data_IF_098952500177
#
_entry.id   IF_098952500177
#
_cell.length_a   1.000
_cell.length_b   1.000
_cell.length_c   1.000
_cell.angle_alpha   90.00
_cell.angle_beta   90.00
_cell.angle_gamma   90.00
#
_symmetry.space_group_name_H-M   'P 1'
#
loop_
_entity.id
_entity.type
_entity.pdbx_description
1 polymer ?
#
# COMPACT_ATOMS: atom_id res chain seq x y z
N UNK A 1 -11.62 28.77 -1.21
CA UNK A 1 -10.57 27.89 -0.03
C UNK A 1 -11.08 27.37 0.32
N UNK A 2 -10.81 25.96 -0.66
CA UNK A 2 -11.63 24.49 -0.10
C UNK A 2 -10.96 24.26 1.54
N UNK A 3 -11.61 24.40 2.26
CA UNK A 3 -10.94 23.07 3.86
C UNK A 3 -9.91 22.17 2.99
N UNK A 4 -8.70 21.89 3.28
CA UNK A 4 -8.00 21.07 3.26
C UNK A 4 -8.49 20.18 4.19
N UNK A 5 -8.91 18.99 4.37
CA UNK A 5 -9.83 18.37 5.67
C UNK A 5 -7.80 17.56 6.67
N UNK A 6 -7.86 18.47 7.67
CA UNK A 6 -6.82 17.77 8.72
C UNK A 6 -7.00 16.44 8.80
N UNK A 7 -5.53 15.65 8.33
CA UNK A 7 -5.23 14.18 8.48
C UNK A 7 -5.89 13.60 9.23
N UNK A 8 -6.89 12.65 8.87
CA UNK A 8 -8.01 11.97 9.67
C UNK A 8 -7.55 11.39 11.33
N UNK A 9 -8.42 11.20 11.56
CA UNK A 9 -8.15 10.62 13.32
C UNK A 9 -7.67 8.94 13.10
N UNK A 10 -8.26 8.05 13.23
CA UNK A 10 -8.06 6.94 12.55
C UNK A 10 -6.97 6.39 11.38
N UNK A 11 -6.80 5.21 11.26
CA UNK A 11 -5.75 5.15 10.47
C UNK A 11 -6.41 4.49 9.03
N UNK A 12 -7.73 3.56 9.02
CA UNK A 12 -8.29 3.53 7.88
C UNK A 12 -8.54 5.21 7.30
N UNK A 13 -9.23 5.72 7.62
CA UNK A 13 -9.60 7.47 6.93
C UNK A 13 -8.55 8.16 6.63
N UNK A 14 -7.23 7.60 7.04
CA UNK A 14 -5.99 8.40 6.52
C UNK A 14 -4.98 7.61 5.15
N UNK A 15 -5.82 6.33 5.56
CA UNK A 15 -5.22 5.87 4.03
C UNK A 15 -6.48 6.31 3.18
N UNK A 16 -7.53 6.36 3.24
CA UNK A 16 -8.73 6.64 2.27
C UNK A 16 -8.29 7.97 2.02
N UNK A 17 -7.68 9.00 3.02
CA UNK A 17 -7.58 10.44 2.37
C UNK A 17 -6.21 10.57 1.42
N UNK A 18 -5.17 9.69 1.66
CA UNK A 18 -4.33 9.36 1.34
C UNK A 18 -4.61 9.07 -0.91
N UNK A 19 -4.97 7.77 -0.68
CA UNK A 19 -5.41 8.06 -2.01
C UNK A 19 -6.54 8.60 -2.25
N UNK A 20 -7.49 9.51 -1.58
CA UNK A 20 -8.18 10.64 -2.59
C UNK A 20 -6.80 11.86 -3.34
N UNK A 21 -5.72 12.31 -2.14
CA UNK A 21 -4.90 12.80 -2.86
C UNK A 21 -4.16 12.58 -3.77
N UNK A 22 -4.04 11.29 -3.93
CA UNK A 22 -2.83 10.31 -4.76
C UNK A 22 -3.62 10.69 -6.57
N UNK A 23 -5.01 10.73 -6.20
CA UNK A 23 -6.07 10.57 -7.73
C UNK A 23 -5.74 12.05 -8.04
N UNK A 24 -5.59 13.17 -7.33
CA UNK A 24 -5.12 14.76 -7.90
C UNK A 24 -3.90 14.42 -8.82
N UNK A 25 -2.70 14.02 -8.54
CA UNK A 25 -1.71 13.99 -9.29
C UNK A 25 -1.86 13.17 -10.33
N UNK A 26 -0.57 13.81 -11.40
CA UNK A 26 -0.78 12.77 -12.43
C UNK A 26 -0.11 10.85 -12.28
N UNK A 27 -1.16 10.21 -13.13
CA UNK A 27 -0.56 8.72 -12.37
C UNK A 27 0.53 8.43 -13.36
N UNK A 28 1.39 8.23 -12.08
CA UNK A 28 3.15 7.23 -12.30
C UNK A 28 4.11 8.71 -11.76
N UNK A 29 3.00 9.76 -11.37
CA UNK A 29 4.14 10.49 -11.28
C UNK A 29 4.95 9.96 -9.15
N UNK A 30 6.30 10.82 -8.71
CA UNK A 30 6.80 10.40 -7.40
C UNK A 30 5.64 10.76 -6.25
N UNK A 31 4.96 11.48 -6.85
CA UNK A 31 3.64 12.38 -6.03
C UNK A 31 2.68 11.01 -5.67
N UNK A 32 2.42 10.81 -6.80
CA UNK A 32 1.40 9.77 -7.08
C UNK A 32 1.78 8.44 -5.80
N UNK A 33 3.50 7.84 -6.06
CA UNK A 33 3.31 6.68 -5.30
C UNK A 33 3.72 6.83 -4.45
N UNK A 34 4.34 7.83 -3.62
CA UNK A 34 4.37 8.23 -2.24
C UNK A 34 3.08 8.12 -1.55
N UNK A 35 2.13 8.65 -2.02
CA UNK A 35 0.82 9.09 -1.24
C UNK A 35 0.06 7.61 -1.04
N UNK A 36 -0.07 6.64 -2.46
CA UNK A 36 -0.23 5.65 -2.60
C UNK A 36 0.28 4.43 -1.63
N UNK A 37 1.69 4.53 -1.50
CA UNK A 37 2.44 3.82 -0.62
C UNK A 37 2.73 4.06 0.46
N UNK A 38 2.05 5.25 1.14
CA UNK A 38 1.65 5.81 2.24
C UNK A 38 0.23 5.06 3.15
N UNK A 39 -0.91 5.03 2.04
CA UNK A 39 -2.20 4.10 1.92
C UNK A 39 -1.71 3.08 2.36
N UNK A 40 -1.31 2.06 1.25
CA UNK A 40 -1.08 0.98 1.41
C UNK A 40 -0.36 -0.03 2.66
N UNK A 41 0.78 1.01 3.37
CA UNK A 41 1.54 0.55 4.52
C UNK A 41 0.45 0.85 5.69
N UNK A 42 -0.58 1.76 5.76
CA UNK A 42 -1.47 1.95 6.45
C UNK A 42 -2.29 0.27 6.54
N UNK A 43 -2.93 -0.06 5.45
CA UNK A 43 -3.71 -0.44 5.66
C UNK A 43 -3.41 -1.96 5.69
N UNK A 44 -2.23 -2.18 4.92
CA UNK A 44 -1.42 -3.37 5.13
C UNK A 44 -1.01 -3.78 7.04
N UNK A 45 -0.76 -2.93 7.27
CA UNK A 45 -0.49 -2.47 9.36
C UNK A 45 -1.85 -3.00 9.73
N UNK A 46 -2.85 -2.20 9.36
CA UNK A 46 -4.16 -2.42 10.12
C UNK A 46 -5.07 -4.10 9.50
N UNK A 47 -4.66 -4.83 8.15
CA UNK A 47 -5.31 -6.21 8.20
C UNK A 47 -3.96 -7.22 8.33
N UNK A 48 -2.58 -7.14 8.79
CA UNK A 48 -1.88 -7.78 9.90
C UNK A 48 -2.08 -7.77 11.13
N UNK A 49 -2.48 -6.75 11.66
CA UNK A 49 -3.23 -6.43 13.70
C UNK A 49 -4.42 -6.64 13.22
N UNK A 50 -5.16 -6.86 12.43
CA UNK A 50 -6.94 -7.44 12.49
C UNK A 50 -7.20 -8.58 12.23
N UNK A 51 -6.72 -8.80 11.31
CA UNK A 51 -6.83 -9.97 9.78
C UNK A 51 -8.07 -9.37 9.01
N UNK A 52 -8.60 -8.08 9.11
CA UNK A 52 -9.75 -8.13 8.24
C UNK A 52 -8.69 -7.41 6.81
N UNK A 53 -9.68 -8.00 5.87
CA UNK A 53 -8.86 -7.61 3.94
C UNK A 53 -9.82 -6.09 4.03
N UNK A 54 -8.76 -5.20 3.86
CA UNK A 54 -8.84 -3.67 3.59
C UNK A 54 -8.74 -2.96 2.47
N UNK A 55 -7.68 -3.99 1.74
CA UNK A 55 -7.32 -3.56 -0.02
C UNK A 55 -8.43 -4.33 -1.12
N UNK A 56 -8.58 -3.24 -1.83
CA UNK A 56 -9.60 -3.70 -2.79
C UNK A 56 -8.54 -4.86 -4.19
N UNK A 57 -7.76 -5.94 -3.44
CA UNK A 57 -6.71 -6.43 -4.13
C UNK A 57 -7.72 -7.75 -4.73
N UNK A 58 -8.08 -7.89 -6.44
CA UNK A 58 -9.24 -8.49 -6.85
C UNK A 58 -8.20 -9.83 -7.36
N UNK A 59 -7.20 -9.63 -7.84
CA UNK A 59 -6.46 -10.41 -8.53
C UNK A 59 -4.93 -9.97 -8.72
N UNK A 60 -4.16 -11.21 -9.06
CA UNK A 60 -3.00 -11.05 -8.58
C UNK A 60 -2.07 -9.82 -9.64
N UNK A 61 -2.49 -9.08 -10.39
CA UNK A 61 -2.13 -7.89 -10.95
C UNK A 61 -2.38 -6.75 -10.07
N UNK A 62 -3.33 -6.76 -9.35
CA UNK A 62 -3.45 -5.77 -8.20
C UNK A 62 -2.57 -5.50 -7.63
N UNK A 63 -2.34 -6.61 -6.76
CA UNK A 63 -0.71 -7.11 -5.58
C UNK A 63 0.51 -6.86 -6.12
N UNK A 64 0.50 -7.19 -8.03
CA UNK A 64 2.08 -6.05 -8.49
C UNK A 64 2.02 -4.95 -8.35
N UNK A 65 0.98 -4.35 -8.92
CA UNK A 65 0.66 -3.03 -8.70
C UNK A 65 1.26 -2.37 -7.11
N UNK A 66 0.43 -2.69 -6.61
CA UNK A 66 0.60 -2.67 -5.17
C UNK A 66 2.40 -2.54 -4.81
N UNK A 67 3.07 -3.54 -5.00
CA UNK A 67 4.44 -3.78 -4.53
C UNK A 67 5.44 -3.10 -5.66
N UNK A 68 4.80 -2.42 -6.84
CA UNK A 68 5.70 -1.72 -8.03
C UNK A 68 5.63 -0.21 -7.12
N UNK A 69 4.42 -0.21 -6.49
CA UNK A 69 4.10 1.50 -6.11
C UNK A 69 5.38 1.39 -4.76
N UNK A 70 5.00 0.40 -3.92
CA UNK A 70 5.97 0.80 -2.77
C UNK A 70 7.57 0.65 -3.07
N UNK A 71 7.81 0.03 -3.89
CA UNK A 71 9.47 0.31 -4.25
C UNK A 71 9.58 1.54 -5.12
N UNK A 72 8.86 2.09 -6.40
CA UNK A 72 9.12 3.07 -6.52
C UNK A 72 9.44 4.17 -5.22
N UNK A 73 8.74 4.16 -4.44
CA UNK A 73 8.40 5.07 -3.03
C UNK A 73 9.46 4.74 -2.29
N UNK A 74 9.93 4.01 -1.64
CA UNK A 74 11.30 3.51 -1.47
C UNK A 74 12.38 3.51 -2.11
N UNK A 75 12.78 4.10 -3.67
CA UNK A 75 14.31 4.17 -3.99
C UNK A 75 14.44 5.43 -3.64
N UNK A 76 12.99 6.51 -3.43
CA UNK A 76 13.13 7.87 -3.11
C UNK A 76 13.12 8.11 -1.44
N UNK A 77 13.19 7.34 -0.49
CA UNK A 77 12.65 7.52 0.62
C UNK A 77 14.03 7.99 1.84
N UNK A 78 14.35 8.76 2.33
CA UNK A 78 15.81 8.77 2.56
C UNK A 78 15.62 8.39 4.61
N UNK A 79 14.37 8.08 4.57
CA UNK A 79 14.38 7.36 5.80
C UNK A 79 14.33 5.85 5.98
N UNK A 80 15.63 5.06 6.98
CA UNK A 80 15.81 3.97 6.47
C UNK A 80 14.65 2.84 6.79
N UNK A 81 13.87 3.51 8.31
CA UNK A 81 12.98 2.68 8.16
C UNK A 81 11.76 2.39 7.87
N UNK A 82 11.24 3.82 7.16
CA UNK A 82 10.17 4.03 5.89
C UNK A 82 10.54 3.15 4.60
N UNK A 83 11.68 2.92 4.32
CA UNK A 83 12.43 2.20 3.20
C UNK A 83 11.99 0.84 3.49
N UNK A 84 12.46 0.26 4.48
CA UNK A 84 12.62 -1.06 4.83
C UNK A 84 10.70 -1.77 5.12
N UNK A 85 10.13 -1.25 5.53
CA UNK A 85 9.07 -1.33 5.83
C UNK A 85 8.20 -1.49 4.61
N UNK A 86 8.28 -0.40 3.81
CA UNK A 86 8.04 -0.27 2.13
C UNK A 86 8.72 -1.70 1.48
N UNK A 87 9.87 -2.07 2.28
CA UNK A 87 9.98 -2.99 0.42
C UNK A 87 10.01 -4.74 1.58
N UNK A 88 9.87 -4.67 2.53
CA UNK A 88 9.52 -5.62 2.83
C UNK A 88 8.09 -5.94 2.62
N UNK A 89 7.03 -4.96 2.72
CA UNK A 89 5.32 -5.30 2.38
C UNK A 89 5.00 -5.22 0.66
N UNK A 90 6.76 -4.69 -0.01
CA UNK A 90 6.63 -5.03 -1.24
C UNK A 90 6.79 -6.69 -1.92
N UNK A 91 7.63 -6.89 -1.26
CA UNK A 91 8.04 -8.86 -1.06
C UNK A 91 6.69 -9.53 -0.56
N UNK A 92 5.86 -9.15 0.24
CA UNK A 92 5.03 -9.68 0.74
C UNK A 92 3.95 -10.10 -0.02
N UNK A 93 3.35 -8.83 -1.04
CA UNK A 93 2.64 -8.81 -1.89
C UNK A 93 3.16 -9.69 -3.13
N UNK A 94 4.38 -9.29 -3.67
CA UNK A 94 4.55 -10.14 -5.02
C UNK A 94 4.99 -12.01 -4.21
N UNK A 95 4.91 -12.44 -3.21
CA UNK A 95 4.66 -13.62 -2.63
C UNK A 95 3.37 -14.13 -3.00
N UNK A 96 2.35 -12.87 -2.44
CA UNK A 96 0.95 -13.20 -2.56
C UNK A 96 0.43 -13.38 -3.96
N UNK A 97 0.89 -12.65 -4.66
CA UNK A 97 0.46 -12.55 -6.25
C UNK A 97 1.06 -13.39 -7.11
N UNK A 98 2.35 -14.13 -6.43
CA UNK A 98 3.06 -15.58 -6.96
C UNK A 98 2.51 -16.45 -6.68
N UNK A 99 0.95 -16.39 -5.84
CA UNK A 99 0.21 -17.66 -5.18
C UNK A 99 1.04 -18.21 -4.04
N UNK A 100 1.60 -17.44 -3.07
CA UNK A 100 2.16 -17.95 -1.55
C UNK A 100 1.46 -19.08 -1.13
N UNK A 101 1.86 -19.90 -1.30
CA UNK A 101 1.48 -21.09 -1.31
C UNK A 101 -0.11 -21.64 -1.58
N UNK A 102 -0.59 -22.21 -2.65
CA UNK A 102 -0.86 -23.52 -2.93
C UNK A 102 0.05 -24.55 -2.26
N UNK A 103 -0.85 -24.27 -0.89
CA UNK A 103 -0.49 -25.95 -0.24
C UNK A 103 -1.37 -26.50 -0.48
N UNK A 104 -1.36 -27.51 -1.62
CA UNK A 104 -2.52 -28.84 -1.60
C UNK A 104 -2.73 -28.87 -0.16
N UNK A 105 -3.78 -28.89 0.23
CA UNK A 105 -4.80 -29.61 0.78
C UNK A 105 -4.82 -31.20 0.35
N UNK A 106 -3.43 -31.55 0.50
CA UNK A 106 -3.87 -33.58 0.52
C UNK A 106 -4.67 -33.70 1.89
N UNK A 107 -6.29 -33.59 1.77
CA UNK A 107 -6.64 -34.34 2.07
C UNK A 107 -6.48 -35.85 1.10
#
# INVERSE_FOLDING_TARGET
MGDIPRCPANGLERAAHFRKEAALHPIGGYWHARLLATALCIELRHQRDTKEPTLPFTNPIDLLIGATVLRQSAAEEDLPAARDEMIAWARQLEVEAMGGHVSASTQ
#
